data_IF_810835210605
#
_entry.id   IF_810835210605
#
_cell.length_a   1.000
_cell.length_b   1.000
_cell.length_c   1.000
_cell.angle_alpha   90.00
_cell.angle_beta   90.00
_cell.angle_gamma   90.00
#
_symmetry.space_group_name_H-M   'P 1'
#
loop_
_entity.id
_entity.type
_entity.pdbx_description
1 polymer ?
#
# COMPACT_ATOMS: atom_id res chain seq x y z
N UNK A 1 -9.04 6.46 -31.53
CA UNK A 1 -7.95 6.41 -30.60
C UNK A 1 -8.81 7.36 -29.67
N UNK A 2 -9.30 6.27 -28.66
CA UNK A 2 -10.00 6.51 -27.15
C UNK A 2 -9.14 6.91 -26.33
N UNK A 3 -9.43 8.08 -25.28
CA UNK A 3 -8.47 8.87 -24.17
C UNK A 3 -9.04 7.92 -22.86
N UNK A 4 -7.93 7.60 -22.30
CA UNK A 4 -7.32 6.84 -21.16
C UNK A 4 -8.56 7.13 -20.02
N UNK A 5 -9.97 7.84 -20.52
CA UNK A 5 -10.64 8.70 -18.76
C UNK A 5 -12.00 8.13 -18.32
N UNK A 6 -11.75 6.56 -18.49
CA UNK A 6 -13.20 6.26 -18.31
C UNK A 6 -13.67 4.94 -17.23
N UNK A 7 -12.66 4.56 -16.66
CA UNK A 7 -12.74 3.39 -15.68
C UNK A 7 -12.47 3.80 -14.22
N UNK A 8 -13.60 4.22 -12.90
CA UNK A 8 -13.55 4.22 -11.53
C UNK A 8 -13.43 3.52 -10.71
N UNK A 9 -12.94 2.15 -11.67
CA UNK A 9 -12.67 1.09 -10.84
C UNK A 9 -12.32 -0.31 -11.77
N UNK A 10 -11.00 -0.81 -10.89
CA UNK A 10 -10.29 -2.07 -11.15
C UNK A 10 -10.88 -3.27 -10.49
N UNK A 11 -11.76 -4.53 -11.70
CA UNK A 11 -12.20 -5.67 -10.65
C UNK A 11 -11.70 -6.61 -11.45
N UNK A 12 -10.67 -7.41 -10.34
CA UNK A 12 -9.91 -8.28 -10.46
C UNK A 12 -10.85 -9.93 -9.87
N UNK A 13 -11.47 -10.62 -10.81
CA UNK A 13 -12.09 -11.83 -10.53
C UNK A 13 -10.92 -13.06 -10.24
N UNK A 14 -11.06 -13.27 -8.89
CA UNK A 14 -9.89 -14.52 -8.68
C UNK A 14 -8.29 -14.20 -8.93
N UNK A 15 -8.03 -13.41 -9.55
CA UNK A 15 -6.16 -12.85 -10.01
C UNK A 15 -6.17 -11.72 -9.90
N UNK A 16 -5.82 -10.76 -8.78
CA UNK A 16 -5.06 -9.67 -8.53
C UNK A 16 -3.56 -10.01 -9.20
N UNK A 17 -3.35 -8.66 -10.01
CA UNK A 17 -1.80 -8.67 -10.12
C UNK A 17 -0.90 -8.85 -8.97
N UNK A 18 0.21 -9.83 -9.15
CA UNK A 18 1.21 -10.38 -8.07
C UNK A 18 2.08 -9.69 -7.45
N UNK A 19 2.06 -8.59 -7.82
CA UNK A 19 2.75 -6.78 -6.98
C UNK A 19 1.89 -6.50 -5.96
N UNK A 20 0.89 -7.12 -6.03
CA UNK A 20 -0.38 -6.69 -4.91
C UNK A 20 0.06 -7.70 -3.37
N UNK A 21 0.59 -9.04 -3.89
CA UNK A 21 0.83 -9.90 -3.02
C UNK A 21 -0.25 -10.26 -2.05
N UNK A 22 -1.63 -9.64 -2.72
CA UNK A 22 -3.21 -9.90 -2.24
C UNK A 22 -3.92 -11.17 -2.47
N UNK A 23 -3.46 -12.57 -2.53
CA UNK A 23 -4.52 -13.39 -3.19
C UNK A 23 -4.21 -14.49 -2.06
N UNK A 24 -3.46 -15.18 -1.49
CA UNK A 24 -2.98 -16.09 -1.06
C UNK A 24 -4.00 -16.89 0.69
N UNK A 25 -4.84 -16.43 0.70
CA UNK A 25 -5.58 -16.40 2.38
C UNK A 25 -7.02 -16.30 2.11
N UNK A 26 -7.41 -17.67 3.20
CA UNK A 26 -8.75 -17.54 2.84
C UNK A 26 -9.58 -16.50 3.52
N UNK A 27 -9.15 -15.59 3.88
CA UNK A 27 -9.86 -14.35 4.52
C UNK A 27 -9.89 -12.91 3.20
N UNK A 28 -9.05 -12.91 2.27
CA UNK A 28 -9.56 -12.53 0.88
C UNK A 28 -10.70 -12.74 0.25
N UNK A 29 -11.66 -11.85 -0.22
CA UNK A 29 -12.66 -12.45 -1.06
C UNK A 29 -13.07 -13.15 -2.40
N UNK A 30 -13.34 -13.82 -3.12
CA UNK A 30 -13.33 -14.26 -4.71
C UNK A 30 -13.10 -13.12 -5.51
N UNK A 31 -13.56 -12.00 -5.44
CA UNK A 31 -13.76 -10.63 -6.20
C UNK A 31 -12.87 -9.78 -5.25
N UNK A 32 -12.16 -8.84 -6.23
CA UNK A 32 -11.38 -7.73 -5.74
C UNK A 32 -11.42 -6.44 -6.22
N UNK A 33 -11.99 -5.41 -5.76
CA UNK A 33 -12.30 -4.09 -6.66
C UNK A 33 -11.35 -3.40 -6.01
N UNK A 34 -10.57 -2.20 -6.94
CA UNK A 34 -10.19 -1.38 -6.43
C UNK A 34 -10.41 0.25 -7.15
N UNK A 35 -11.22 0.71 -6.33
CA UNK A 35 -11.39 1.73 -6.79
C UNK A 35 -10.35 2.92 -7.41
N UNK A 36 -10.82 3.83 -8.48
CA UNK A 36 -9.85 4.96 -8.89
C UNK A 36 -9.52 6.01 -7.78
N UNK A 37 -8.50 6.29 -7.81
CA UNK A 37 -8.32 8.14 -6.69
C UNK A 37 -9.29 8.26 -6.81
N UNK A 38 -10.12 9.08 -6.00
CA UNK A 38 -11.41 9.93 -5.37
C UNK A 38 -12.81 9.21 -5.42
N UNK A 39 -12.75 7.53 -5.48
CA UNK A 39 -14.14 6.92 -5.80
C UNK A 39 -13.31 5.83 -4.48
N UNK A 40 -15.16 6.23 -3.89
CA UNK A 40 -15.39 4.70 -2.83
C UNK A 40 -16.21 3.73 -3.07
N UNK A 41 -16.78 2.67 -2.44
CA UNK A 41 -17.39 1.83 -2.82
C UNK A 41 -18.07 1.56 -1.24
N UNK A 42 -19.60 1.85 -1.14
CA UNK A 42 -20.07 1.49 -0.11
C UNK A 42 -21.44 0.71 -0.61
N UNK A 43 -21.80 0.09 0.56
CA UNK A 43 -23.14 -0.92 0.13
C UNK A 43 -23.80 0.05 0.87
N UNK A 44 -23.68 1.23 1.76
CA UNK A 44 -24.84 1.61 2.25
C UNK A 44 -24.43 3.16 1.49
N UNK A 45 -25.92 3.86 2.24
CA UNK A 45 -25.55 5.78 1.80
C UNK A 45 -24.41 5.85 2.96
N UNK A 46 -23.62 6.84 2.20
CA UNK A 46 -22.60 6.82 3.31
C UNK A 46 -22.85 8.22 4.01
N UNK A 47 -23.13 7.95 5.61
CA UNK A 47 -23.26 8.72 6.53
C UNK A 47 -22.65 9.93 6.75
N UNK A 48 -21.27 9.75 6.11
CA UNK A 48 -19.89 10.56 6.18
C UNK A 48 -19.53 11.20 5.55
N UNK A 49 -20.62 11.84 4.67
CA UNK A 49 -20.87 12.87 3.65
C UNK A 49 -20.43 14.12 4.53
N UNK A 50 -19.95 15.11 4.40
CA UNK A 50 -20.09 16.55 4.61
C UNK A 50 -20.41 17.48 3.20
N UNK A 51 -21.56 17.81 3.14
CA UNK A 51 -22.09 18.45 2.12
C UNK A 51 -22.21 17.72 0.98
N UNK A 52 -22.17 16.39 1.02
CA UNK A 52 -22.43 14.75 -0.03
C UNK A 52 -21.12 14.85 -0.54
N UNK A 53 -20.05 15.24 0.07
CA UNK A 53 -18.51 14.66 -0.22
C UNK A 53 -18.14 13.63 0.46
N UNK A 54 -17.19 12.75 -0.23
CA UNK A 54 -16.48 11.69 0.86
C UNK A 54 -15.18 12.69 1.63
N UNK A 55 -15.17 12.09 2.95
CA UNK A 55 -13.76 12.91 3.51
C UNK A 55 -12.73 12.26 3.11
N UNK A 56 -11.42 12.51 2.90
CA UNK A 56 -10.39 11.67 2.15
C UNK A 56 -9.84 10.55 3.13
N UNK A 57 -9.91 9.32 2.33
CA UNK A 57 -9.86 8.27 2.42
C UNK A 57 -8.65 7.85 1.56
N UNK A 58 -8.29 5.84 1.66
CA UNK A 58 -7.08 4.92 1.28
C UNK A 58 -7.62 3.96 0.90
N UNK A 59 -6.59 3.15 1.04
CA UNK A 59 -6.76 1.73 0.28
C UNK A 59 -6.36 1.41 -1.01
N UNK A 60 -6.47 2.87 -1.76
CA UNK A 60 -6.45 2.31 -2.93
C UNK A 60 -5.00 1.38 -3.28
N UNK A 61 -4.88 1.67 -4.92
CA UNK A 61 -3.31 0.78 -5.28
C UNK A 61 -1.85 1.33 -4.21
N UNK A 62 -1.36 0.53 -4.03
CA UNK A 62 -0.29 0.71 -3.05
C UNK A 62 1.10 1.66 -4.18
N UNK A 63 0.79 1.45 -5.40
CA UNK A 63 2.15 1.98 -6.18
C UNK A 63 1.50 3.81 -6.71
N UNK A 64 0.11 4.52 -5.90
CA UNK A 64 -0.02 5.43 -6.42
C UNK A 64 0.36 6.33 -5.18
N UNK A 65 0.69 7.28 -5.99
CA UNK A 65 1.96 8.62 -4.92
C UNK A 65 1.06 8.82 -3.69
N UNK A 66 -0.13 9.12 -3.89
CA UNK A 66 -0.88 9.46 -2.92
C UNK A 66 -1.11 8.51 -1.54
N UNK A 67 -0.64 6.76 -1.93
CA UNK A 67 -0.65 6.13 -0.95
C UNK A 67 0.50 5.76 -0.22
N UNK A 68 1.67 6.71 -1.22
CA UNK A 68 2.94 6.49 -0.69
C UNK A 68 2.71 7.12 1.26
N UNK A 69 3.74 5.67 1.99
CA UNK A 69 4.00 6.09 3.13
C UNK A 69 5.16 6.83 3.17
N UNK A 70 5.48 7.86 4.49
CA UNK A 70 6.83 8.13 4.68
C UNK A 70 7.92 7.91 5.93
N UNK A 71 8.82 7.31 5.03
CA UNK A 71 9.62 7.19 6.38
C UNK A 71 11.07 8.42 7.06
N UNK A 72 11.48 7.88 7.84
CA UNK A 72 12.75 9.00 8.37
C UNK A 72 13.38 7.97 9.18
N UNK A 73 14.93 8.05 9.24
CA UNK A 73 15.65 7.12 10.22
C UNK A 73 16.49 8.34 10.48
N UNK A 74 16.75 8.19 11.93
CA UNK A 74 17.79 8.84 12.78
C UNK A 74 18.34 7.99 13.81
N UNK A 75 19.47 8.58 13.70
CA UNK A 75 20.34 7.61 14.91
C UNK A 75 22.14 7.05 14.45
N UNK A 76 22.86 6.57 15.17
CA UNK A 76 24.20 6.18 15.08
C UNK A 76 23.85 5.01 14.09
N UNK A 77 23.19 4.44 14.37
CA UNK A 77 23.16 3.40 13.05
C UNK A 77 22.65 4.33 11.49
N UNK A 78 22.33 5.15 11.08
CA UNK A 78 21.86 5.29 10.27
C UNK A 78 23.06 6.62 9.50
N UNK A 79 23.26 6.73 7.96
CA UNK A 79 24.37 7.78 7.47
C UNK A 79 23.06 9.18 7.41
N UNK A 80 23.57 10.16 8.00
CA UNK A 80 23.30 11.60 8.17
C UNK A 80 22.88 11.97 6.41
N UNK A 81 21.85 12.94 6.20
CA UNK A 81 21.69 13.78 5.13
C UNK A 81 21.83 12.86 3.37
N UNK A 82 20.94 11.64 4.06
CA UNK A 82 20.99 11.28 2.50
C UNK A 82 19.40 10.86 2.37
N UNK A 83 19.05 10.74 0.98
CA UNK A 83 17.53 10.60 0.44
C UNK A 83 17.79 8.94 -0.55
N UNK A 84 17.72 8.14 -0.05
CA UNK A 84 16.88 7.15 -0.55
C UNK A 84 15.60 6.67 -1.33
N UNK A 85 15.67 5.76 -2.49
CA UNK A 85 14.72 5.25 -2.94
C UNK A 85 13.71 5.39 -2.57
N UNK A 86 12.03 5.20 -2.97
CA UNK A 86 11.15 4.58 -2.06
C UNK A 86 11.62 3.17 -1.79
N UNK A 87 11.43 2.75 -0.28
CA UNK A 87 11.59 1.25 -0.26
C UNK A 87 9.92 0.65 0.60
N UNK A 88 9.82 -0.49 0.09
CA UNK A 88 8.74 -1.58 0.27
C UNK A 88 8.66 -1.60 1.97
N UNK A 89 7.65 -1.13 2.90
CA UNK A 89 7.40 -1.36 4.48
C UNK A 89 7.48 -2.48 4.77
N UNK A 90 7.70 -4.13 4.03
CA UNK A 90 8.48 -5.42 4.49
C UNK A 90 10.21 -5.18 4.39
N UNK A 91 10.52 -4.38 4.17
CA UNK A 91 12.08 -3.83 4.32
C UNK A 91 11.95 -3.65 5.76
N UNK A 92 11.41 -2.71 6.27
CA UNK A 92 11.07 -1.97 7.56
C UNK A 92 11.96 -3.23 8.91
N UNK A 93 11.29 -4.53 8.74
CA UNK A 93 11.37 -5.20 9.88
C UNK A 93 12.67 -5.38 9.86
N UNK A 94 13.49 -5.74 8.76
CA UNK A 94 15.02 -6.39 8.94
C UNK A 94 16.27 -5.04 9.37
N UNK A 95 15.70 -3.80 8.64
CA UNK A 95 16.16 -2.73 9.44
C UNK A 95 16.03 -2.92 10.60
N UNK A 96 14.96 -2.55 11.70
CA UNK A 96 14.52 -2.62 12.70
C UNK A 96 15.68 -3.90 13.31
N UNK A 97 15.55 -4.98 12.89
CA UNK A 97 16.24 -6.08 13.15
C UNK A 97 17.85 -5.69 13.57
N UNK A 98 18.12 -5.31 12.45
CA UNK A 98 19.69 -4.91 12.18
C UNK A 98 20.17 -4.00 13.25
N UNK A 99 19.56 -2.69 13.31
CA UNK A 99 19.94 -1.85 14.41
C UNK A 99 19.80 -2.21 15.82
N UNK A 100 18.90 -3.34 16.01
CA UNK A 100 18.87 -4.05 17.50
C UNK A 100 19.68 -5.36 17.64
N UNK A 101 20.68 -5.61 16.91
CA UNK A 101 21.07 -6.69 16.83
C UNK A 101 20.28 -7.82 17.19
N UNK A 102 19.30 -8.13 16.50
CA UNK A 102 18.43 -9.32 16.47
C UNK A 102 18.60 -10.07 15.33
N UNK A 103 18.38 -11.60 15.13
CA UNK A 103 18.08 -12.60 13.99
C UNK A 103 16.91 -11.95 13.53
N UNK A 104 17.02 -12.19 12.65
CA UNK A 104 15.18 -11.91 11.90
C UNK A 104 14.49 -13.06 11.65
N UNK A 105 13.58 -13.30 11.80
CA UNK A 105 12.70 -14.28 11.28
C UNK A 105 12.35 -14.59 9.89
N UNK A 106 11.74 -15.50 9.35
CA UNK A 106 11.75 -15.39 8.15
C UNK A 106 10.71 -14.50 7.61
N UNK A 107 10.90 -13.47 6.41
CA UNK A 107 9.79 -12.93 6.47
C UNK A 107 9.85 -12.41 4.99
N UNK A 108 8.92 -11.15 4.51
CA UNK A 108 8.68 -10.89 2.77
C UNK A 108 9.76 -9.68 2.14
N UNK A 109 10.73 -9.48 3.13
CA UNK A 109 11.92 -8.60 3.06
C UNK A 109 13.04 -9.06 2.52
N UNK A 110 13.68 -8.52 1.69
CA UNK A 110 14.97 -8.78 0.98
C UNK A 110 16.32 -9.53 1.24
N UNK A 111 15.91 -8.91 2.14
CA UNK A 111 17.62 -9.35 3.20
C UNK A 111 18.64 -8.23 2.90
N UNK A 112 18.64 -7.31 3.49
CA UNK A 112 19.07 -6.13 2.87
C UNK A 112 20.34 -6.11 4.07
N UNK A 113 20.94 -7.40 4.74
CA UNK A 113 22.20 -6.66 5.09
C UNK A 113 22.96 -8.51 5.77
#
# INVERSE_FOLDING_TARGET
MMNASEYVLDLYPLQIPSRFHYSNNNRIAPVIAIASLGYVFSSKKLGCEFRGQPFGDHGYDNDEPQMSGFMVALGPSFKRGVHIPLSINTEIYDIVCHVLGVKPAPNNGTNLF
#
